data_IF_459868548009
#
_entry.id   IF_459868548009
#
_cell.length_a   1.000
_cell.length_b   1.000
_cell.length_c   1.000
_cell.angle_alpha   90.00
_cell.angle_beta   90.00
_cell.angle_gamma   90.00
#
_symmetry.space_group_name_H-M   'P 1'
#
loop_
_entity.id
_entity.type
_entity.pdbx_description
1 polymer ?
#
# COMPACT_ATOMS: atom_id res chain seq x y z
N UNK A 1 -26.57 28.21 -12.98
CA UNK A 1 -25.61 26.91 -12.62
C UNK A 1 -24.87 27.14 -11.27
N UNK A 2 -25.79 26.96 -10.35
CA UNK A 2 -24.89 27.11 -8.70
C UNK A 2 -23.92 26.10 -9.08
N UNK A 3 -22.67 26.64 -9.30
CA UNK A 3 -21.55 25.45 -8.95
C UNK A 3 -21.31 25.02 -7.30
N UNK A 4 -22.02 23.51 -7.56
CA UNK A 4 -21.75 22.83 -6.48
C UNK A 4 -20.63 22.93 -5.88
N UNK A 5 -20.38 23.27 -4.50
CA UNK A 5 -18.97 23.63 -3.70
C UNK A 5 -18.37 22.35 -3.49
N UNK A 6 -17.84 21.26 -4.76
CA UNK A 6 -16.98 20.12 -4.28
C UNK A 6 -16.85 20.18 -2.96
N UNK A 7 -17.09 18.62 -2.12
CA UNK A 7 -16.37 18.62 -1.25
C UNK A 7 -14.56 18.54 -1.09
N UNK A 8 -13.58 19.51 0.06
CA UNK A 8 -12.30 18.93 -0.36
C UNK A 8 -12.00 17.71 0.30
N UNK A 9 -11.05 16.37 -0.37
CA UNK A 9 -10.25 15.70 -0.17
C UNK A 9 -8.44 16.05 -0.23
N UNK A 10 -8.67 15.75 1.60
CA UNK A 10 -7.22 15.98 1.42
C UNK A 10 -6.38 14.60 1.51
N UNK A 11 -4.88 14.95 0.63
CA UNK A 11 -4.30 13.78 0.80
C UNK A 11 -2.80 13.88 0.42
N UNK A 12 -2.77 13.15 1.86
CA UNK A 12 -1.11 12.88 2.24
C UNK A 12 -0.40 12.17 1.63
N UNK A 13 0.93 12.28 1.71
CA UNK A 13 1.65 11.16 0.35
C UNK A 13 1.43 11.53 -1.09
N UNK A 14 0.60 12.23 -1.54
CA UNK A 14 0.12 12.45 -2.89
C UNK A 14 1.02 12.15 -3.91
N UNK A 15 3.00 12.09 -3.76
CA UNK A 15 3.55 11.69 -4.53
C UNK A 15 3.88 10.76 -4.66
N UNK A 16 3.75 9.48 -3.69
CA UNK A 16 3.85 8.34 -3.89
C UNK A 16 2.83 7.35 -4.30
N UNK A 17 3.29 6.43 -4.91
CA UNK A 17 2.55 5.19 -5.11
C UNK A 17 1.14 4.96 -4.71
N UNK A 18 0.52 5.46 -3.67
CA UNK A 18 -0.49 5.20 -3.28
C UNK A 18 -1.54 6.68 -3.13
N UNK A 19 -0.72 7.63 -2.99
CA UNK A 19 -1.10 8.90 -2.81
C UNK A 19 -1.88 9.22 -3.85
N UNK A 20 -0.46 9.38 -4.60
CA UNK A 20 -0.99 9.92 -6.52
C UNK A 20 -1.58 8.69 -7.03
N UNK A 21 -1.90 7.15 -6.22
CA UNK A 21 -2.95 6.58 -7.11
C UNK A 21 -4.48 6.92 -6.84
N UNK A 22 -4.56 7.79 -5.19
CA UNK A 22 -5.65 8.32 -4.29
C UNK A 22 -6.05 9.87 -5.03
N UNK A 23 -5.10 10.39 -5.52
CA UNK A 23 -4.87 11.84 -6.05
C UNK A 23 -5.68 11.35 -7.67
N UNK A 24 -5.27 10.34 -8.42
CA UNK A 24 -5.53 9.96 -10.03
C UNK A 24 -7.65 9.60 -9.93
N UNK A 25 -7.51 8.87 -8.75
CA UNK A 25 -8.89 8.25 -8.81
C UNK A 25 -9.49 9.29 -8.07
N UNK A 26 -9.86 9.99 -7.26
CA UNK A 26 -10.52 11.13 -7.34
C UNK A 26 -10.46 12.58 -8.13
N UNK A 27 -9.89 12.04 -9.28
CA UNK A 27 -9.80 13.20 -10.18
C UNK A 27 -10.77 12.72 -11.37
N UNK A 28 -10.91 11.92 -11.84
CA UNK A 28 -11.04 11.12 -12.36
C UNK A 28 -12.72 10.83 -12.47
N UNK A 29 -13.14 10.46 -10.71
CA UNK A 29 -14.71 10.52 -10.37
C UNK A 29 -14.91 11.67 -10.45
N UNK A 30 -14.28 12.78 -10.04
CA UNK A 30 -15.02 14.14 -10.56
C UNK A 30 -16.04 14.61 -9.23
N UNK A 31 -16.08 13.99 -8.29
CA UNK A 31 -17.16 14.48 -7.18
C UNK A 31 -16.69 14.83 -5.99
N UNK A 32 -14.87 15.40 -5.86
CA UNK A 32 -14.36 15.96 -5.20
C UNK A 32 -13.72 16.77 -5.41
N UNK A 33 -12.97 17.98 -4.93
CA UNK A 33 -12.14 18.31 -5.39
C UNK A 33 -11.11 17.91 -4.66
N UNK A 34 -9.75 17.99 -5.13
CA UNK A 34 -8.42 17.59 -4.36
C UNK A 34 -7.49 18.52 -3.79
N UNK A 35 -7.19 18.14 -2.83
CA UNK A 35 -6.14 18.78 -2.40
C UNK A 35 -4.80 17.88 -2.06
N UNK A 36 -3.75 18.10 -2.92
CA UNK A 36 -2.86 17.19 -2.55
C UNK A 36 -1.61 18.14 -1.81
N UNK A 37 -1.17 17.26 -0.94
CA UNK A 37 -0.13 17.41 0.54
C UNK A 37 1.05 16.90 -0.12
N UNK A 38 2.21 17.88 -0.15
CA UNK A 38 4.18 17.52 -0.52
C UNK A 38 4.86 18.52 0.22
N UNK A 39 5.64 17.39 0.40
CA UNK A 39 6.66 18.94 0.89
C UNK A 39 7.62 20.07 0.02
N UNK A 40 7.56 19.53 -1.14
CA UNK A 40 7.42 20.62 -2.67
C UNK A 40 6.27 21.01 -3.59
N UNK A 41 5.23 21.79 -3.38
CA UNK A 41 4.65 22.49 -4.04
C UNK A 41 5.11 22.58 -5.60
N UNK A 42 5.91 23.39 -5.00
CA UNK A 42 6.60 24.32 -6.09
C UNK A 42 6.98 23.08 -7.19
N UNK A 43 7.13 21.45 -7.38
CA UNK A 43 7.97 20.49 -8.22
C UNK A 43 6.26 19.98 -8.67
N UNK A 44 5.44 20.31 -7.85
CA UNK A 44 4.12 19.58 -8.09
C UNK A 44 2.83 20.31 -8.42
N UNK A 45 2.90 21.52 -9.27
CA UNK A 45 1.50 22.61 -9.09
C UNK A 45 0.87 21.74 -9.68
N UNK A 46 0.55 20.76 -10.60
CA UNK A 46 -0.43 20.54 -11.86
C UNK A 46 -0.49 19.16 -11.20
N UNK A 47 -0.79 18.81 -9.52
CA UNK A 47 -0.50 17.25 -9.47
C UNK A 47 -2.70 17.10 -8.96
N UNK A 48 -2.82 17.93 -8.51
CA UNK A 48 -4.53 18.05 -7.94
C UNK A 48 -4.92 19.82 -8.41
N UNK A 49 -6.07 19.89 -7.94
CA UNK A 49 -6.89 21.16 -7.59
C UNK A 49 -6.35 21.79 -7.04
N UNK A 50 -5.97 21.66 -5.95
CA UNK A 50 -4.67 22.32 -4.46
C UNK A 50 -4.07 21.85 -4.75
N UNK A 51 -2.39 22.13 -4.12
CA UNK A 51 -1.12 21.89 -3.41
C UNK A 51 -0.96 22.35 -2.66
N UNK A 52 -0.66 22.33 -1.61
CA UNK A 52 -0.57 22.40 -0.11
C UNK A 52 1.05 22.05 0.26
N UNK A 53 1.67 23.05 1.09
CA UNK A 53 3.41 22.68 1.63
C UNK A 53 2.83 21.73 2.57
N UNK A 54 3.06 20.78 3.00
CA UNK A 54 2.96 20.21 4.18
C UNK A 54 4.00 18.93 4.48
N UNK A 55 4.37 18.63 6.20
CA UNK A 55 5.19 18.03 6.78
C UNK A 55 4.87 17.09 7.08
N UNK A 56 4.83 15.79 7.67
CA UNK A 56 4.98 15.26 8.93
C UNK A 56 5.53 15.05 10.02
N UNK A 57 6.73 15.41 9.56
CA UNK A 57 7.91 15.86 10.40
C UNK A 57 7.91 16.98 11.45
N UNK A 58 6.93 18.69 10.47
CA UNK A 58 6.67 19.29 11.37
C UNK A 58 4.96 19.83 11.43
N UNK A 59 4.57 19.32 12.24
CA UNK A 59 3.13 19.45 12.69
C UNK A 59 2.58 20.71 12.38
N UNK A 60 3.24 21.76 12.73
CA UNK A 60 2.87 22.82 12.17
C UNK A 60 2.16 23.38 11.22
N UNK A 61 2.70 22.65 9.89
CA UNK A 61 2.29 22.53 8.90
C UNK A 61 0.73 21.82 8.61
N UNK A 62 0.21 21.35 9.49
CA UNK A 62 -0.61 20.24 8.90
C UNK A 62 -1.85 20.58 9.36
N UNK A 63 -1.80 21.90 10.43
CA UNK A 63 -3.24 22.52 10.58
C UNK A 63 -3.84 23.22 9.29
N UNK A 64 -2.71 24.08 8.32
CA UNK A 64 -3.05 24.79 7.25
C UNK A 64 -3.39 23.50 6.50
N UNK A 65 -2.67 22.55 5.97
CA UNK A 65 -2.93 21.18 5.22
C UNK A 65 -4.12 20.76 5.24
N UNK A 66 -4.53 20.82 6.21
CA UNK A 66 -5.89 19.95 6.30
C UNK A 66 -8.04 21.32 6.84
N UNK A 67 -7.32 22.81 6.95
CA UNK A 67 -8.16 23.42 6.81
C UNK A 67 -9.15 23.05 5.71
N UNK A 68 -10.57 23.17 6.32
CA UNK A 68 -11.76 23.07 5.49
C UNK A 68 -11.93 22.00 4.75
N UNK A 69 -11.18 21.29 4.70
CA UNK A 69 -10.91 19.48 4.13
C UNK A 69 -12.17 18.83 4.56
N UNK A 70 -12.66 18.10 3.92
CA UNK A 70 -14.46 17.60 4.03
C UNK A 70 -13.81 16.00 4.83
N UNK A 71 -12.94 15.54 3.73
CA UNK A 71 -11.67 14.34 4.03
C UNK A 71 -10.39 14.51 4.03
N UNK A 72 -10.06 12.96 4.38
CA UNK A 72 -8.49 12.99 4.52
C UNK A 72 -8.04 11.53 4.40
N UNK A 73 -7.11 11.46 3.21
CA UNK A 73 -6.13 10.30 3.02
C UNK A 73 -4.99 9.94 3.89
N UNK A 74 -4.12 9.16 4.79
CA UNK A 74 -2.91 9.50 4.87
C UNK A 74 -2.49 8.12 4.79
N UNK A 75 -1.75 8.04 3.82
CA UNK A 75 -0.39 7.00 4.02
C UNK A 75 1.03 7.48 4.85
N UNK A 76 1.69 7.04 5.48
CA UNK A 76 2.95 7.08 6.10
C UNK A 76 4.10 5.96 5.27
N UNK A 77 5.29 6.61 5.60
CA UNK A 77 6.46 5.88 5.29
C UNK A 77 7.33 5.33 6.18
N UNK A 78 7.33 3.75 6.22
CA UNK A 78 8.03 2.85 7.18
C UNK A 78 9.50 3.28 6.40
N UNK A 79 10.60 3.27 7.51
CA UNK A 79 12.30 3.02 7.32
C UNK A 79 12.71 4.51 6.89
N UNK A 80 12.00 5.74 7.10
CA UNK A 80 12.89 6.87 6.38
C UNK A 80 13.63 7.53 7.92
N UNK A 81 14.66 7.82 7.58
CA UNK A 81 15.61 8.27 8.56
C UNK A 81 15.23 9.26 9.38
N UNK A 82 15.43 9.13 10.36
CA UNK A 82 15.43 9.81 11.93
C UNK A 82 13.66 10.32 11.90
N UNK A 83 12.70 9.40 11.15
CA UNK A 83 10.89 9.42 11.69
C UNK A 83 10.83 8.42 12.24
N UNK A 84 9.68 8.75 13.82
CA UNK A 84 8.68 7.64 13.83
C UNK A 84 7.52 7.97 12.90
N UNK A 85 6.99 6.93 12.37
CA UNK A 85 5.85 6.71 12.00
C UNK A 85 4.17 6.82 12.26
N UNK A 86 4.92 6.47 13.93
CA UNK A 86 3.39 6.19 14.81
C UNK A 86 3.39 7.71 15.17
N UNK A 87 4.28 8.77 15.44
CA UNK A 87 4.82 10.26 15.61
C UNK A 87 3.66 10.52 14.77
N UNK A 88 4.38 10.59 13.76
CA UNK A 88 3.72 11.36 12.43
C UNK A 88 2.23 11.04 12.11
N UNK A 89 2.08 9.42 12.03
CA UNK A 89 0.09 9.52 11.79
C UNK A 89 0.19 9.91 13.16
N UNK A 90 -0.17 9.94 13.86
CA UNK A 90 -0.54 10.52 15.25
C UNK A 90 -0.95 12.49 15.43
N UNK A 91 0.26 12.52 15.06
CA UNK A 91 -0.13 14.57 15.18
C UNK A 91 -0.95 14.54 13.73
N UNK A 92 -1.36 13.98 12.24
CA UNK A 92 -1.48 13.93 11.33
C UNK A 92 -3.16 13.84 11.97
N UNK A 93 -3.44 12.90 12.22
CA UNK A 93 -4.97 12.41 12.56
C UNK A 93 -5.48 13.82 13.59
N UNK A 94 -4.31 14.27 14.70
CA UNK A 94 -5.14 15.07 15.59
C UNK A 94 -5.19 16.30 14.90
N UNK A 95 -4.42 16.80 13.74
CA UNK A 95 -4.53 17.82 13.22
C UNK A 95 -5.63 18.01 12.02
N UNK A 96 -5.86 16.78 11.82
CA UNK A 96 -7.10 16.52 10.66
C UNK A 96 -8.70 16.71 11.46
N UNK A 97 -8.42 16.11 12.91
CA UNK A 97 -9.25 15.95 13.82
C UNK A 97 -9.80 17.55 14.01
N UNK A 98 -8.60 18.48 14.68
CA UNK A 98 -9.12 19.44 15.03
C UNK A 98 -9.18 20.48 13.97
N UNK A 99 -8.87 20.49 12.52
CA UNK A 99 -9.76 20.96 11.46
C UNK A 99 -10.81 20.73 11.03
N UNK A 100 -12.08 19.37 11.86
CA UNK A 100 -12.95 19.35 11.60
C UNK A 100 -13.36 18.36 10.77
N UNK A 101 -11.98 17.59 10.15
CA UNK A 101 -12.13 16.43 9.24
C UNK A 101 -13.49 16.00 9.39
N UNK A 102 -14.25 15.22 8.61
CA UNK A 102 -15.34 14.30 8.72
C UNK A 102 -15.28 13.21 8.41
N UNK A 103 -14.46 12.66 7.51
CA UNK A 103 -13.79 11.34 6.83
C UNK A 103 -12.70 11.04 6.73
N UNK A 104 -11.84 10.08 7.60
CA UNK A 104 -10.74 9.84 7.52
C UNK A 104 -10.59 8.83 7.08
N UNK A 105 -9.42 8.60 6.06
CA UNK A 105 -9.26 7.41 5.11
C UNK A 105 -7.15 6.89 5.81
N UNK A 106 -6.91 5.72 6.41
CA UNK A 106 -5.47 5.48 6.93
C UNK A 106 -5.47 4.21 5.99
N UNK A 107 -4.54 4.32 5.72
CA UNK A 107 -3.24 3.04 4.80
C UNK A 107 -3.20 2.41 5.71
N UNK A 108 -3.60 1.42 6.57
CA UNK A 108 -2.70 0.18 7.56
C UNK A 108 -2.46 -1.30 6.63
N UNK A 109 -1.73 -1.70 7.66
CA UNK A 109 -1.53 -2.74 7.71
C UNK A 109 -2.13 -3.91 8.56
N UNK A 110 -2.09 -5.03 8.28
CA UNK A 110 -2.54 -6.24 10.08
C UNK A 110 -1.65 -6.13 10.90
N UNK A 111 -1.79 -6.30 12.19
CA UNK A 111 -1.22 -6.14 13.18
C UNK A 111 -0.71 -7.67 13.44
N UNK A 112 0.99 -7.45 13.24
CA UNK A 112 1.10 -8.98 13.33
C UNK A 112 1.54 -9.70 14.70
N UNK A 113 1.78 -8.70 15.23
CA UNK A 113 1.95 -9.28 16.80
C UNK A 113 0.78 -9.60 17.51
N UNK A 114 -0.36 -9.04 17.32
CA UNK A 114 -1.30 -9.51 17.95
C UNK A 114 -2.51 -10.47 17.32
N UNK A 115 -2.32 -10.89 15.80
CA UNK A 115 -2.16 -12.17 14.84
C UNK A 115 -1.70 -12.95 15.36
N UNK A 116 -0.51 -13.41 15.50
CA UNK A 116 0.63 -14.27 15.91
C UNK A 116 0.55 -14.67 17.09
N UNK A 117 0.16 -13.94 18.11
CA UNK A 117 0.66 -13.41 19.56
C UNK A 117 1.69 -13.54 19.96
N UNK A 118 2.51 -12.76 19.63
CA UNK A 118 3.92 -12.44 19.62
C UNK A 118 4.90 -13.20 19.26
N UNK A 119 4.61 -13.52 18.51
CA UNK A 119 5.36 -14.82 17.81
C UNK A 119 6.22 -14.33 16.63
N UNK A 120 5.92 -13.20 15.56
CA UNK A 120 6.67 -12.58 14.78
C UNK A 120 6.80 -11.45 15.06
N UNK A 121 7.86 -11.03 14.82
CA UNK A 121 7.63 -8.88 15.09
C UNK A 121 8.32 -8.40 13.57
N UNK A 122 7.41 -7.65 12.89
CA UNK A 122 7.87 -6.97 11.89
C UNK A 122 6.67 -5.43 12.25
N UNK A 123 7.89 -4.72 12.39
CA UNK A 123 7.96 -3.12 13.08
C UNK A 123 6.87 -2.52 11.96
N UNK A 124 7.25 -2.57 10.62
CA UNK A 124 6.53 -1.51 9.54
C UNK A 124 4.98 -1.91 9.49
N UNK A 125 4.42 -3.46 9.41
CA UNK A 125 3.02 -3.96 9.73
C UNK A 125 2.21 -3.18 11.09
N UNK A 126 2.93 -4.04 12.17
CA UNK A 126 2.63 -3.74 13.74
C UNK A 126 2.54 -2.05 14.01
N UNK A 127 3.17 -1.04 13.44
CA UNK A 127 3.55 0.22 13.34
C UNK A 127 2.35 1.31 12.75
N UNK A 128 2.17 0.57 11.34
CA UNK A 128 0.76 0.90 11.07
C UNK A 128 -0.78 0.62 11.84
N UNK A 129 -1.08 -1.11 12.06
CA UNK A 129 -2.42 -1.10 13.08
C UNK A 129 -2.19 -0.65 14.31
N UNK A 130 -0.94 0.39 15.05
CA UNK A 130 -0.97 0.74 16.31
C UNK A 130 -1.78 2.20 15.73
N UNK A 131 -1.58 2.60 14.54
CA UNK A 131 -2.72 3.81 14.13
C UNK A 131 -4.04 3.41 14.37
N UNK A 132 -4.31 2.41 13.95
CA UNK A 132 -5.58 2.07 13.69
C UNK A 132 -6.75 2.36 14.97
N UNK A 133 -5.85 1.78 16.17
CA UNK A 133 -6.69 2.60 17.24
C UNK A 133 -6.95 4.12 17.91
N UNK A 134 -5.22 4.95 17.34
CA UNK A 134 -5.46 6.39 17.55
C UNK A 134 -6.63 6.98 16.27
N UNK A 135 -6.76 6.75 15.07
CA UNK A 135 -7.99 6.87 14.47
C UNK A 135 -9.25 6.63 15.20
N UNK A 136 -9.11 5.29 15.57
CA UNK A 136 -10.55 5.29 16.04
C UNK A 136 -11.25 5.88 16.96
N UNK A 137 -9.81 6.17 18.26
CA UNK A 137 -10.22 6.91 19.36
C UNK A 137 -10.21 8.32 19.17
N UNK A 138 -9.80 8.63 18.03
CA UNK A 138 -9.61 10.38 17.19
C UNK A 138 -11.70 10.40 16.73
N UNK A 139 -12.62 9.31 16.89
CA UNK A 139 -13.64 9.45 16.54
C UNK A 139 -14.61 10.45 15.90
N UNK A 140 -13.80 10.22 14.51
CA UNK A 140 -14.16 11.49 13.23
C UNK A 140 -15.66 10.67 12.94
N UNK A 141 -16.33 11.27 12.24
CA UNK A 141 -17.90 10.83 12.02
C UNK A 141 -17.75 9.75 11.10
N UNK A 142 -16.81 9.71 10.03
CA UNK A 142 -16.84 8.46 9.42
C UNK A 142 -15.21 8.08 9.29
N UNK A 143 -14.85 6.93 9.67
CA UNK A 143 -13.48 6.28 9.35
C UNK A 143 -13.25 4.94 8.35
N UNK A 144 -12.13 5.10 7.59
CA UNK A 144 -11.92 3.31 6.88
C UNK A 144 -10.60 3.23 6.98
N UNK A 145 -10.13 2.18 7.32
CA UNK A 145 -9.16 1.40 6.84
C UNK A 145 -8.79 0.84 5.44
N UNK A 146 -7.98 1.30 4.77
CA UNK A 146 -7.37 0.44 3.48
C UNK A 146 -6.20 -0.26 3.57
N UNK A 147 -5.88 -1.79 3.09
CA UNK A 147 -4.97 -2.32 3.19
C UNK A 147 -4.37 -2.20 2.04
N UNK A 148 -3.21 -1.83 1.37
CA UNK A 148 -2.21 -2.11 0.84
C UNK A 148 -1.84 -3.44 0.80
N UNK A 149 -1.57 -4.11 -0.34
CA UNK A 149 -1.36 -5.82 -0.76
C UNK A 149 0.29 -5.91 -1.10
N UNK A 150 0.87 -7.08 -1.01
CA UNK A 150 1.90 -7.22 -1.36
C UNK A 150 2.32 -6.60 -3.17
N UNK A 151 2.67 -5.32 -3.36
CA UNK A 151 2.72 -4.79 -4.73
C UNK A 151 3.25 -5.52 -6.06
N UNK A 152 2.13 -5.61 -6.84
CA UNK A 152 2.90 -6.25 -7.87
C UNK A 152 4.19 -5.44 -8.86
N UNK A 153 4.72 -4.35 -8.35
CA UNK A 153 5.71 -3.18 -8.33
C UNK A 153 6.97 -3.60 -7.55
N UNK A 154 6.57 -4.40 -7.01
CA UNK A 154 8.05 -4.80 -5.85
C UNK A 154 9.08 -5.79 -6.83
N UNK A 155 8.05 -6.54 -7.97
CA UNK A 155 8.60 -7.64 -8.83
C UNK A 155 9.54 -6.80 -9.67
N UNK A 156 9.44 -5.47 -10.13
CA UNK A 156 10.29 -4.87 -10.95
C UNK A 156 11.34 -4.08 -10.08
N UNK A 157 10.79 -3.69 -8.68
CA UNK A 157 11.49 -2.82 -7.92
C UNK A 157 12.45 -3.57 -7.00
N UNK A 158 11.95 -3.20 -5.70
CA UNK A 158 12.84 -3.37 -4.23
C UNK A 158 12.62 -4.98 -4.62
N UNK A 159 12.34 -6.28 -5.11
CA UNK A 159 12.51 -7.70 -4.94
C UNK A 159 12.16 -8.10 -6.46
N UNK A 160 13.02 -6.79 -7.62
CA UNK A 160 13.50 -7.38 -8.96
C UNK A 160 14.29 -8.67 -8.70
N UNK A 161 14.45 -9.62 -9.94
CA UNK A 161 15.04 -11.03 -9.98
C UNK A 161 16.53 -10.71 -10.19
N UNK A 162 17.28 -11.22 -9.29
CA UNK A 162 18.83 -10.88 -9.57
C UNK A 162 19.46 -11.93 -10.32
N UNK A 163 20.58 -12.14 -10.31
CA UNK A 163 21.22 -13.46 -11.31
C UNK A 163 21.73 -13.63 -9.67
N UNK A 164 21.68 -15.40 -9.58
CA UNK A 164 21.84 -16.24 -8.75
C UNK A 164 23.56 -16.52 -8.40
N UNK A 165 24.28 -17.38 -7.67
CA UNK A 165 25.91 -18.03 -7.55
C UNK A 165 25.56 -19.16 -8.60
N UNK A 166 24.65 -19.47 -8.78
CA UNK A 166 24.44 -20.54 -9.83
C UNK A 166 24.75 -20.35 -11.96
N UNK A 167 24.79 -18.91 -11.47
CA UNK A 167 24.16 -18.46 -13.27
C UNK A 167 22.70 -18.00 -13.59
N UNK A 168 22.01 -18.55 -12.44
CA UNK A 168 20.28 -18.64 -13.09
C UNK A 168 20.17 -17.26 -12.92
N UNK A 169 18.69 -16.45 -13.08
CA UNK A 169 18.39 -15.50 -12.94
C UNK A 169 16.81 -15.44 -11.87
N UNK A 170 16.56 -14.85 -11.10
CA UNK A 170 15.26 -15.05 -10.20
C UNK A 170 15.34 -14.50 -8.66
N UNK A 171 14.85 -15.26 -7.44
CA UNK A 171 14.63 -15.12 -6.18
C UNK A 171 15.54 -15.90 -5.24
N UNK A 172 16.06 -15.05 -4.14
CA UNK A 172 16.88 -16.12 -3.09
C UNK A 172 15.67 -15.86 -2.25
N UNK A 173 14.78 -16.17 -1.12
CA UNK A 173 14.10 -15.96 -0.46
C UNK A 173 14.18 -16.69 0.57
N UNK A 174 13.54 -16.25 1.82
CA UNK A 174 13.34 -17.10 3.05
C UNK A 174 11.99 -18.38 3.44
N UNK A 175 11.40 -18.55 2.25
CA UNK A 175 10.45 -19.36 2.27
C UNK A 175 10.08 -20.23 1.48
N UNK A 176 9.16 -21.29 1.84
CA UNK A 176 8.69 -22.36 0.85
C UNK A 176 7.76 -21.80 -0.26
N UNK A 177 8.34 -21.68 -1.50
CA UNK A 177 7.91 -21.06 -2.49
C UNK A 177 6.31 -21.58 -2.87
N UNK A 178 6.16 -23.01 -2.68
CA UNK A 178 5.12 -23.57 -2.74
C UNK A 178 3.89 -23.20 -1.82
N UNK A 179 4.29 -22.21 -0.78
CA UNK A 179 2.58 -22.14 0.24
C UNK A 179 2.49 -20.97 -0.48
N UNK A 180 1.03 -20.97 -0.73
CA UNK A 180 0.04 -19.59 -0.84
C UNK A 180 -0.42 -19.29 -0.07
N UNK A 181 0.74 -17.89 0.56
CA UNK A 181 0.61 -16.81 1.44
C UNK A 181 0.50 -15.40 1.32
N UNK A 182 0.55 -14.67 -0.24
CA UNK A 182 1.09 -13.55 -0.49
C UNK A 182 -0.64 -13.78 -1.26
N UNK A 183 -0.97 -12.05 -0.75
CA UNK A 183 -2.36 -11.70 -1.18
C UNK A 183 -1.29 -10.12 -1.91
N UNK A 184 -1.81 -9.90 -2.52
CA UNK A 184 -0.93 -9.35 -3.98
C UNK A 184 -1.82 -8.42 -4.93
N UNK A 185 -1.24 -7.39 -5.33
CA UNK A 185 -2.15 -6.68 -6.47
C UNK A 185 -1.56 -5.27 -6.91
N UNK A 186 -2.11 -4.38 -7.60
CA UNK A 186 -1.75 -3.09 -8.35
C UNK A 186 -1.95 -2.18 -7.43
N UNK A 187 -0.89 -1.55 -6.87
CA UNK A 187 -1.01 -0.89 -5.57
C UNK A 187 -1.36 0.92 -6.29
N UNK A 188 -1.83 0.68 -7.90
CA UNK A 188 -2.50 1.90 -8.36
C UNK A 188 -3.80 2.06 -8.49
N UNK A 189 -4.71 0.67 -8.24
CA UNK A 189 -5.99 0.27 -7.80
C UNK A 189 -6.09 0.75 -6.70
N UNK A 190 -5.18 1.44 -5.54
CA UNK A 190 -5.76 1.37 -4.02
C UNK A 190 -6.72 2.64 -3.90
N UNK A 191 -6.31 3.47 -5.32
CA UNK A 191 -6.83 5.06 -5.56
C UNK A 191 -8.74 4.58 -5.70
N UNK A 192 -8.98 3.52 -6.05
CA UNK A 192 -10.05 3.53 -6.60
C UNK A 192 -11.08 2.84 -5.25
N UNK A 193 -10.54 2.48 -4.28
CA UNK A 193 -10.99 1.61 -3.17
C UNK A 193 -11.45 2.90 -2.45
N UNK A 194 -10.14 4.00 -2.04
CA UNK A 194 -10.16 5.44 -1.37
C UNK A 194 -11.07 6.16 -2.19
N UNK A 195 -11.40 6.30 -3.32
CA UNK A 195 -11.99 7.13 -3.93
C UNK A 195 -13.95 6.42 -3.63
N UNK A 196 -13.92 5.45 -3.74
CA UNK A 196 -14.92 4.61 -3.46
C UNK A 196 -15.87 4.52 -2.27
N UNK A 197 -14.38 4.73 -1.22
CA UNK A 197 -14.93 4.87 -0.04
C UNK A 197 -15.26 6.36 0.51
N UNK A 198 -14.68 7.39 0.49
CA UNK A 198 -15.09 8.52 0.00
C UNK A 198 -17.05 9.01 -0.25
N UNK A 199 -16.95 8.34 -1.87
CA UNK A 199 -18.27 8.36 -2.02
C UNK A 199 -19.30 7.69 -0.91
N UNK A 200 -19.22 6.82 -0.31
CA UNK A 200 -19.92 5.72 0.04
C UNK A 200 -19.97 5.45 1.85
N UNK A 201 -19.89 7.13 2.32
CA UNK A 201 -19.58 6.74 3.57
C UNK A 201 -20.37 6.12 4.30
N UNK A 202 -21.42 5.70 4.59
CA UNK A 202 -22.40 4.87 4.63
C UNK A 202 -22.40 3.28 4.60
N UNK A 203 -21.32 2.91 3.75
CA UNK A 203 -21.10 1.40 3.91
C UNK A 203 -19.82 1.23 4.38
N UNK A 204 -18.86 2.45 4.63
CA UNK A 204 -17.45 2.26 4.86
C UNK A 204 -16.34 3.02 5.63
N UNK A 205 -17.89 3.77 6.54
CA UNK A 205 -17.13 4.99 7.29
C UNK A 205 -17.64 4.56 8.80
N UNK A 206 -17.66 2.96 8.83
CA UNK A 206 -17.81 2.83 10.33
C UNK A 206 -16.18 1.83 11.11
N UNK A 207 -15.18 2.00 10.39
CA UNK A 207 -14.24 1.60 10.25
C UNK A 207 -13.60 0.59 9.87
N UNK A 208 -14.66 -0.22 8.97
CA UNK A 208 -14.29 -1.20 7.89
C UNK A 208 -12.85 -1.22 7.61
N UNK A 209 -12.35 -2.36 7.25
CA UNK A 209 -11.29 -3.04 6.23
C UNK A 209 -11.01 -3.45 5.11
N UNK A 210 -10.23 -2.50 4.32
CA UNK A 210 -11.17 -2.98 2.96
C UNK A 210 -9.65 -3.44 2.17
N UNK A 211 -9.17 -4.41 2.09
CA UNK A 211 -8.06 -4.95 1.69
C UNK A 211 -7.97 -5.05 0.22
N UNK A 212 -6.92 -4.38 -0.97
CA UNK A 212 -6.38 -4.71 -2.27
C UNK A 212 -5.89 -5.78 -2.37
N UNK A 213 -6.87 -6.50 -3.37
CA UNK A 213 -6.29 -8.15 -3.41
C UNK A 213 -6.26 -8.25 -4.96
N UNK A 214 -5.37 -8.54 -5.93
CA UNK A 214 -6.18 -8.97 -7.08
C UNK A 214 -5.47 -10.36 -7.31
N UNK A 215 -4.79 -11.20 -6.63
CA UNK A 215 -4.43 -12.15 -6.56
C UNK A 215 -3.97 -12.65 -5.00
N UNK A 216 -4.33 -14.16 -4.50
CA UNK A 216 -3.72 -14.99 -3.95
C UNK A 216 -3.01 -15.70 -3.86
N UNK A 217 -1.36 -15.77 -3.91
CA UNK A 217 -0.50 -16.91 -4.60
C UNK A 217 0.60 -16.86 -3.58
N UNK A 218 1.41 -18.47 -4.11
CA UNK A 218 2.55 -18.46 -3.64
C UNK A 218 3.21 -18.05 -4.66
N UNK A 219 5.19 -17.93 -3.99
CA UNK A 219 6.03 -17.58 -5.27
C UNK A 219 6.37 -18.20 -6.16
N UNK A 220 5.94 -20.21 -5.81
CA UNK A 220 6.13 -20.73 -7.44
C UNK A 220 5.02 -20.18 -8.06
N UNK A 221 3.60 -19.72 -8.20
CA UNK A 221 2.76 -19.22 -8.92
C UNK A 221 2.73 -18.18 -9.22
N UNK A 222 3.57 -16.92 -9.03
CA UNK A 222 4.39 -15.86 -9.36
C UNK A 222 5.58 -16.27 -10.69
N UNK A 223 6.26 -17.01 -10.16
CA UNK A 223 7.47 -17.16 -11.03
C UNK A 223 6.72 -18.06 -12.37
N UNK A 224 5.49 -19.45 -12.31
CA UNK A 224 5.12 -19.62 -13.44
C UNK A 224 4.26 -18.56 -14.29
N UNK A 225 3.78 -17.97 -13.65
CA UNK A 225 3.50 -16.97 -14.31
C UNK A 225 4.02 -15.90 -15.31
N UNK A 226 5.18 -15.78 -14.54
CA UNK A 226 6.63 -14.72 -15.04
C UNK A 226 6.92 -15.55 -16.45
N UNK A 227 7.19 -16.85 -16.04
CA UNK A 227 8.24 -17.89 -17.49
C UNK A 227 6.86 -18.41 -18.22
N UNK A 228 5.73 -18.23 -18.24
CA UNK A 228 4.62 -18.84 -19.29
C UNK A 228 4.60 -17.45 -20.28
N UNK A 229 4.94 -16.83 -19.87
CA UNK A 229 5.28 -15.00 -20.35
C UNK A 229 6.63 -15.00 -21.20
N UNK A 230 7.38 -16.10 -21.28
CA UNK A 230 8.81 -16.02 -21.95
C UNK A 230 10.45 -16.29 -21.13
N UNK A 231 9.91 -15.87 -19.66
CA UNK A 231 10.82 -15.63 -18.77
C UNK A 231 11.73 -17.09 -18.50
N UNK A 232 12.99 -17.24 -17.93
CA UNK A 232 13.17 -18.06 -17.40
C UNK A 232 14.01 -18.32 -15.99
N UNK A 233 12.88 -17.53 -14.96
CA UNK A 233 12.90 -17.67 -13.49
C UNK A 233 13.15 -18.64 -12.97
N UNK A 234 14.37 -18.57 -11.86
CA UNK A 234 14.15 -19.51 -11.14
C UNK A 234 14.18 -19.26 -9.39
N UNK A 235 14.18 -20.02 -8.46
CA UNK A 235 13.83 -19.60 -6.72
C UNK A 235 14.56 -20.99 -5.98
N UNK A 236 15.64 -19.83 -5.20
CA UNK A 236 16.24 -20.36 -4.19
C UNK A 236 15.73 -20.35 -2.70
N UNK A 237 14.83 -21.49 -2.25
CA UNK A 237 15.01 -21.09 -0.72
C UNK A 237 16.30 -20.63 0.12
N UNK A 238 16.19 -20.02 0.40
CA UNK A 238 17.56 -19.12 1.61
C UNK A 238 17.19 -19.39 3.07
N UNK A 239 17.73 -20.76 4.08
CA UNK A 239 17.47 -20.44 5.49
C UNK A 239 17.37 -19.00 5.88
N UNK A 240 16.79 -18.94 7.17
CA UNK A 240 16.30 -17.71 7.43
C UNK A 240 17.43 -16.78 8.10
N UNK A 241 17.95 -17.77 8.98
CA UNK A 241 19.76 -16.89 9.80
C UNK A 241 20.20 -16.42 8.27
N UNK A 242 20.29 -17.05 7.30
CA UNK A 242 21.63 -16.75 5.82
C UNK A 242 20.73 -15.58 5.93
N UNK A 243 20.18 -15.64 5.28
CA UNK A 243 19.05 -14.36 4.89
C UNK A 243 18.98 -13.44 5.59
N UNK A 244 18.86 -13.02 6.98
CA UNK A 244 18.63 -12.44 7.88
C UNK A 244 20.38 -11.54 7.96
N UNK A 245 21.29 -12.10 7.33
CA UNK A 245 22.75 -11.45 7.51
C UNK A 245 22.86 -10.64 6.04
N UNK A 246 21.93 -11.08 5.34
CA UNK A 246 22.76 -10.11 3.53
C UNK A 246 22.69 -8.79 3.49
N UNK A 247 21.58 -7.81 4.61
CA UNK A 247 22.06 -6.91 3.83
C UNK A 247 20.92 -5.80 5.27
N UNK A 248 20.95 -4.56 6.26
CA UNK A 248 20.16 -3.99 7.26
C UNK A 248 19.00 -4.24 6.67
N UNK A 249 18.22 -4.76 7.62
CA UNK A 249 16.96 -4.52 7.97
C UNK A 249 16.07 -6.56 6.84
N UNK A 250 17.08 -7.08 6.71
CA UNK A 250 16.86 -8.39 6.16
C UNK A 250 16.01 -9.01 7.36
N UNK A 251 16.73 -9.03 8.49
CA UNK A 251 15.98 -9.68 9.41
C UNK A 251 14.21 -9.94 9.73
N UNK A 252 14.13 -8.25 9.54
CA UNK A 252 12.66 -7.87 9.20
C UNK A 252 11.78 -8.67 8.25
N UNK A 253 12.74 -8.99 6.82
CA UNK A 253 11.63 -9.00 5.85
C UNK A 253 11.77 -10.82 6.14
N UNK A 254 12.82 -11.51 6.77
CA UNK A 254 12.91 -12.94 6.96
C UNK A 254 11.40 -12.86 8.24
N UNK A 255 11.43 -11.95 9.15
CA UNK A 255 10.08 -12.55 10.00
C UNK A 255 9.16 -11.85 9.07
N UNK A 256 8.47 -11.00 8.09
CA UNK A 256 7.78 -10.81 7.27
C UNK A 256 7.06 -11.94 6.67
N UNK A 257 8.41 -12.94 6.16
CA UNK A 257 7.84 -13.82 5.35
C UNK A 257 7.52 -15.35 6.10
N UNK A 258 8.24 -14.71 7.19
CA UNK A 258 7.18 -16.05 7.95
C UNK A 258 6.36 -15.99 8.97
N UNK A 259 5.87 -14.76 9.11
CA UNK A 259 4.25 -14.25 9.08
C UNK A 259 3.63 -14.98 7.82
N UNK A 260 3.56 -14.18 6.87
CA UNK A 260 2.95 -14.77 5.66
C UNK A 260 2.81 -16.32 5.75
N UNK A 261 3.52 -16.98 5.76
CA UNK A 261 3.69 -18.78 5.74
C UNK A 261 2.97 -19.18 6.66
N UNK A 262 3.19 -18.20 8.25
CA UNK A 262 2.32 -19.01 9.29
C UNK A 262 0.65 -18.79 9.19
N UNK A 263 0.33 -17.52 8.56
CA UNK A 263 -0.94 -16.65 8.83
C UNK A 263 -1.15 -16.03 7.38
N UNK A 264 -0.32 -16.15 6.43
CA UNK A 264 -0.68 -15.39 5.23
C UNK A 264 -0.53 -13.98 5.46
N UNK A 265 -0.65 -13.52 4.44
CA UNK A 265 -0.27 -11.50 4.15
C UNK A 265 -1.09 -11.14 5.12
N UNK A 266 -2.49 -11.02 4.49
CA UNK A 266 -3.66 -10.51 6.06
C UNK A 266 -3.70 -10.92 6.66
N UNK A 267 -3.02 -12.04 7.72
CA UNK A 267 -3.49 -12.59 9.11
C UNK A 267 -4.91 -12.93 9.42
N UNK A 268 -6.19 -12.97 8.57
CA UNK A 268 -7.40 -13.75 8.81
C UNK A 268 -8.11 -13.82 7.57
N UNK A 269 -9.26 -14.26 7.88
CA UNK A 269 -10.35 -14.64 6.94
C UNK A 269 -10.64 -13.40 6.28
N UNK A 270 -10.43 -12.88 5.00
CA UNK A 270 -11.06 -11.52 4.42
C UNK A 270 -11.61 -11.81 3.33
N UNK A 271 -12.27 -12.67 3.12
CA UNK A 271 -13.16 -12.64 2.11
C UNK A 271 -14.29 -11.71 1.54
N UNK A 272 -14.57 -11.40 2.92
CA UNK A 272 -16.02 -10.45 3.00
C UNK A 272 -15.45 -9.40 2.71
N UNK A 273 -14.41 -8.55 3.56
CA UNK A 273 -13.58 -7.32 3.35
C UNK A 273 -13.00 -7.40 1.71
N UNK A 274 -12.19 -8.09 1.23
CA UNK A 274 -12.08 -8.35 -0.26
C UNK A 274 -13.39 -8.28 -1.09
N UNK A 275 -14.48 -8.86 -1.12
CA UNK A 275 -15.71 -8.71 -1.62
C UNK A 275 -16.34 -7.41 -1.74
N UNK A 276 -16.35 -6.93 -0.25
CA UNK A 276 -16.77 -4.99 0.18
C UNK A 276 -15.95 -4.91 -0.47
N UNK A 277 -14.75 -4.34 -0.87
CA UNK A 277 -13.70 -3.47 -1.15
C UNK A 277 -13.53 -3.64 -2.86
N UNK A 278 -13.91 -4.38 -3.35
CA UNK A 278 -13.83 -4.60 -5.04
C UNK A 278 -15.51 -4.16 -5.31
N UNK A 279 -16.27 -4.08 -4.49
CA UNK A 279 -17.77 -3.71 -4.35
C UNK A 279 -17.36 -2.06 -4.65
N UNK A 280 -16.44 -1.79 -3.50
CA UNK A 280 -16.45 0.12 -3.33
C UNK A 280 -15.68 0.35 -4.59
N UNK A 281 -14.70 -0.35 -4.96
CA UNK A 281 -14.09 0.44 -5.91
C UNK A 281 -14.76 0.28 -7.25
N UNK A 282 -16.02 -0.39 -7.82
CA UNK A 282 -16.55 -0.78 -8.60
C UNK A 282 -15.76 -1.15 -9.46
N UNK A 283 -14.80 -2.12 -9.10
CA UNK A 283 -14.89 -3.14 -10.85
C UNK A 283 -13.79 -4.26 -9.78
N UNK A 284 -13.77 -5.66 -10.58
CA UNK A 284 -12.22 -6.52 -9.90
C UNK A 284 -10.98 -6.06 -10.07
N UNK A 285 -10.42 -6.71 -9.35
CA UNK A 285 -8.34 -5.41 -9.39
C UNK A 285 -8.18 -6.69 -10.99
N UNK A 286 -7.10 -5.58 -10.84
CA UNK A 286 -6.12 -6.49 -12.25
C UNK A 286 -5.28 -7.56 -11.99
N UNK A 287 -5.27 -8.72 -12.57
CA UNK A 287 -4.52 -9.98 -12.34
C UNK A 287 -2.68 -9.71 -12.73
N UNK A 288 -2.10 -10.30 -11.89
CA UNK A 288 -0.66 -10.45 -12.41
C UNK A 288 -0.29 -11.11 -13.31
N UNK A 289 -0.97 -11.63 -14.37
CA UNK A 289 -0.52 -12.49 -15.49
C UNK A 289 -1.18 -11.01 -16.25
N UNK A 290 -1.85 -10.62 -16.24
CA UNK A 290 -2.32 -9.29 -16.77
C UNK A 290 -1.67 -8.04 -16.71
N UNK A 291 -1.01 -7.71 -15.59
CA UNK A 291 0.10 -6.55 -15.06
C UNK A 291 1.10 -6.53 -15.68
N UNK A 292 1.67 -8.02 -15.44
CA UNK A 292 3.00 -8.40 -15.78
C UNK A 292 3.28 -8.35 -17.50
N UNK A 293 2.09 -8.85 -18.41
CA UNK A 293 2.41 -8.22 -20.14
C UNK A 293 2.73 -7.09 -20.37
N UNK A 294 1.99 -5.85 -19.05
CA UNK A 294 1.93 -4.63 -19.67
C UNK A 294 3.67 -3.97 -19.12
N UNK A 295 3.58 -4.29 -17.75
CA UNK A 295 4.70 -3.66 -17.00
C UNK A 295 5.96 -4.35 -16.31
N UNK A 296 5.90 -5.55 -16.54
CA UNK A 296 7.13 -6.00 -16.63
C UNK A 296 8.06 -6.39 -18.00
N UNK A 297 9.37 -6.09 -17.81
CA UNK A 297 10.45 -5.83 -18.61
C UNK A 297 9.78 -7.40 -19.47
N UNK A 298 10.38 -7.12 -21.06
CA UNK A 298 10.05 -7.97 -21.60
C UNK A 298 11.29 -9.24 -21.59
N UNK A 299 11.47 -10.45 -22.14
CA UNK A 299 11.93 -11.60 -21.68
C UNK A 299 13.59 -11.20 -22.57
N UNK A 300 14.55 -11.31 -22.03
CA UNK A 300 15.68 -11.37 -23.06
C UNK A 300 15.84 -12.62 -23.98
N UNK A 301 15.48 -12.31 -24.69
CA UNK A 301 16.03 -13.23 -26.15
C UNK A 301 17.40 -14.01 -25.73
N UNK A 302 16.98 -15.12 -25.70
CA UNK A 302 18.79 -16.28 -25.43
C UNK A 302 19.51 -15.96 -26.58
N UNK A 303 18.55 -15.25 -27.77
CA UNK A 303 19.12 -15.18 -29.43
C UNK A 303 20.47 -14.48 -29.60
N UNK A 304 20.06 -13.50 -28.94
CA UNK A 304 21.43 -11.91 -28.90
C UNK A 304 22.61 -12.47 -28.12
N UNK A 305 23.09 -13.62 -27.83
CA UNK A 305 24.15 -14.05 -26.74
C UNK A 305 24.73 -14.89 -27.86
N UNK A 306 24.04 -15.16 -29.02
CA UNK A 306 24.75 -16.85 -30.26
C UNK A 306 25.40 -15.79 -31.10
N UNK A 307 25.66 -14.32 -31.63
CA UNK A 307 26.20 -13.78 -32.33
C UNK A 307 27.82 -12.97 -32.63
#
# INVERSE_FOLDING_TARGET
>A
MEGTNKKVIAVVGATGQQGGAVVRALQVGNQFKVRALTRNPAKHRELADEVIQSDLNRPETLKRAFAGAHGAFLVTNFGAAGTDEVEQATAAVRAAKDAGVKHFVWSTLPDVEAVSGGKFHVPHFTGKAKVDRIVKEARFANHTFVIAPFYYQNLIGVLAPQKQADGSVGWALPLDPTVRSIHMGDITELGDIVAGAFARPDQTGHGEYLPLVGDYMSFSEIIDTLNRQGHNFSFHQVPKEVFAGLFPGAAEIAEMFGYFQAHTYLGFDSRDQIALANKIAGRQPTKLSAWTRVNFPAPQNADAAAR
#
